data_IF_952210889409
#
_entry.id   IF_952210889409
#
_cell.length_a   1.000
_cell.length_b   1.000
_cell.length_c   1.000
_cell.angle_alpha   90.00
_cell.angle_beta   90.00
_cell.angle_gamma   90.00
#
_symmetry.space_group_name_H-M   'P 1'
#
loop_
_entity.id
_entity.type
_entity.pdbx_description
1 polymer ?
#
# COMPACT_ATOMS: atom_id res chain seq x y z
N UNK A 1 16.01 -9.47 -4.94
CA UNK A 1 15.60 -8.66 -3.66
C UNK A 1 16.87 -8.40 -3.00
N UNK A 2 17.72 -8.59 -2.28
CA UNK A 2 18.74 -7.84 -1.60
C UNK A 2 19.54 -7.15 -2.37
N UNK A 3 19.69 -7.43 -3.75
CA UNK A 3 20.48 -5.74 -4.89
C UNK A 3 19.50 -4.91 -4.55
N UNK A 4 18.14 -5.39 -4.98
CA UNK A 4 17.31 -3.82 -5.20
C UNK A 4 17.45 -3.32 -3.78
N UNK A 5 17.78 -4.00 -2.75
CA UNK A 5 17.35 -3.21 -1.31
C UNK A 5 18.42 -2.67 -1.44
N UNK A 6 19.67 -3.09 -1.35
CA UNK A 6 21.59 -2.05 -1.77
C UNK A 6 21.00 -1.19 -2.36
N UNK A 7 20.42 -1.35 -3.72
CA UNK A 7 20.21 0.28 -4.68
C UNK A 7 19.63 1.15 -4.40
N UNK A 8 18.85 1.14 -3.38
CA UNK A 8 17.48 1.57 -2.98
C UNK A 8 18.02 2.01 -1.24
N UNK A 9 19.74 2.03 -0.65
CA UNK A 9 19.85 2.65 0.31
C UNK A 9 19.48 1.72 1.37
N UNK A 10 18.98 0.15 1.46
CA UNK A 10 17.90 0.49 3.03
C UNK A 10 19.09 -0.81 3.84
N UNK A 11 19.16 -0.25 4.91
CA UNK A 11 19.44 -1.36 5.94
C UNK A 11 19.44 -3.11 5.62
N UNK A 12 20.46 -3.37 4.70
CA UNK A 12 20.34 -4.70 4.76
C UNK A 12 20.16 -5.97 5.97
N UNK A 13 21.16 -5.66 6.94
CA UNK A 13 20.88 -6.44 8.29
C UNK A 13 19.16 -6.40 8.69
N UNK A 14 18.68 -4.84 8.50
CA UNK A 14 17.47 -4.81 9.26
C UNK A 14 16.43 -5.46 7.98
N UNK A 15 16.61 -5.33 6.56
CA UNK A 15 15.94 -5.77 5.63
C UNK A 15 15.50 -7.39 5.82
N UNK A 16 17.12 -8.21 6.12
CA UNK A 16 17.31 -9.64 6.11
C UNK A 16 15.94 -10.29 7.51
N UNK A 17 16.08 -9.46 8.94
CA UNK A 17 15.20 -9.17 10.10
C UNK A 17 13.83 -9.72 9.36
N UNK A 18 13.65 -8.26 8.79
CA UNK A 18 12.06 -8.09 8.07
C UNK A 18 11.87 -9.47 7.67
N UNK A 19 12.47 -9.73 6.46
CA UNK A 19 12.02 -10.84 5.34
C UNK A 19 11.65 -11.62 5.93
N UNK A 20 12.29 -12.36 7.30
CA UNK A 20 12.42 -13.64 8.25
C UNK A 20 11.19 -13.45 8.89
N UNK A 21 11.31 -12.04 9.37
CA UNK A 21 9.68 -12.19 10.60
C UNK A 21 8.47 -12.53 10.55
N UNK A 22 8.01 -13.80 11.21
CA UNK A 22 6.98 -13.92 11.08
C UNK A 22 5.89 -13.46 11.64
N UNK A 23 6.59 -12.37 12.62
CA UNK A 23 5.11 -11.17 12.56
C UNK A 23 5.16 -10.38 11.96
N UNK A 24 6.13 -10.06 11.11
CA UNK A 24 5.32 -8.95 10.16
C UNK A 24 4.55 -9.86 9.02
N UNK A 25 4.54 -10.74 8.92
CA UNK A 25 4.05 -11.69 8.03
C UNK A 25 2.72 -11.57 8.67
N UNK A 26 2.16 -12.04 10.06
CA UNK A 26 0.93 -11.65 10.43
C UNK A 26 0.19 -10.43 10.35
N UNK A 27 0.95 -9.10 10.27
CA UNK A 27 0.69 -7.97 9.82
C UNK A 27 0.19 -7.50 8.98
N UNK A 28 1.35 -8.31 8.03
CA UNK A 28 0.56 -8.29 6.52
C UNK A 28 -0.51 -9.07 6.24
N UNK A 29 -0.93 -10.13 6.81
CA UNK A 29 -2.58 -10.85 6.46
C UNK A 29 -3.35 -10.21 7.56
N UNK A 30 -3.18 -9.86 8.60
CA UNK A 30 -4.27 -8.69 8.41
C UNK A 30 -4.22 -7.51 7.85
N UNK A 31 -3.31 -7.29 7.61
CA UNK A 31 -3.37 -5.73 6.73
C UNK A 31 -4.58 -6.14 5.62
N UNK A 32 -3.90 -7.18 4.60
CA UNK A 32 -4.48 -7.94 3.92
C UNK A 32 -6.23 -8.11 4.37
N UNK A 33 -6.72 -8.72 5.19
CA UNK A 33 -8.29 -8.90 5.66
C UNK A 33 -8.93 -7.65 6.42
N UNK A 34 -7.98 -6.80 6.39
CA UNK A 34 -8.75 -5.79 6.80
C UNK A 34 -8.81 -5.15 5.63
N UNK A 35 -8.40 -4.99 4.67
CA UNK A 35 -8.71 -4.22 3.40
C UNK A 35 -9.95 -4.92 2.49
N UNK A 36 -9.74 -6.36 2.99
CA UNK A 36 -10.92 -7.03 2.17
C UNK A 36 -12.33 -7.07 2.73
N UNK A 37 -12.36 -6.71 3.78
CA UNK A 37 -13.32 -6.13 4.67
C UNK A 37 -13.75 -5.02 4.80
N UNK A 38 -12.96 -4.00 3.99
CA UNK A 38 -13.47 -2.35 3.57
C UNK A 38 -13.77 -2.98 1.95
N UNK A 39 -13.76 -3.93 1.30
CA UNK A 39 -14.31 -4.05 0.07
C UNK A 39 -13.12 -3.75 -1.32
N UNK A 40 -12.11 -4.00 -0.60
CA UNK A 40 -11.19 -3.65 -1.78
C UNK A 40 -11.09 -5.47 -2.54
N UNK A 41 -11.16 -5.39 -3.57
CA UNK A 41 -10.80 -6.75 -4.21
C UNK A 41 -9.84 -6.40 -5.45
N UNK A 42 -9.52 -4.96 -5.97
CA UNK A 42 -8.61 -5.65 -6.64
C UNK A 42 -7.50 -4.00 -6.52
N UNK A 43 -6.38 -4.51 -7.42
CA UNK A 43 -5.29 -3.40 -7.61
C UNK A 43 -4.88 -2.71 -8.32
N UNK A 44 -4.34 -1.83 -8.42
CA UNK A 44 -4.55 -0.41 -8.15
C UNK A 44 -5.84 -0.12 -7.36
N UNK A 45 -6.21 0.52 -6.27
CA UNK A 45 -6.87 1.15 -5.27
C UNK A 45 -6.32 1.71 -4.61
N UNK A 46 -7.15 2.93 -4.76
CA UNK A 46 -6.82 4.38 -3.89
C UNK A 46 -7.77 4.61 -2.61
N UNK A 47 -7.28 4.57 -2.06
CA UNK A 47 -8.04 5.25 -0.19
C UNK A 47 -8.30 6.44 -0.14
N UNK A 48 -8.91 7.56 -0.07
CA UNK A 48 -9.01 8.59 0.48
C UNK A 48 -10.02 8.93 1.13
N UNK A 49 -10.05 9.41 2.64
CA UNK A 49 -10.66 9.16 3.54
C UNK A 49 -12.03 8.72 3.80
N UNK A 50 -12.10 7.50 3.38
CA UNK A 50 -12.58 6.21 3.71
C UNK A 50 -13.39 5.68 2.12
N UNK A 51 -13.18 6.64 1.47
CA UNK A 51 -13.56 6.79 0.08
C UNK A 51 -12.53 5.73 -0.89
N UNK A 52 -13.21 4.64 -1.84
CA UNK A 52 -12.96 3.91 -2.10
C UNK A 52 -12.23 4.43 -3.83
N UNK A 53 -11.20 4.74 -4.37
CA UNK A 53 -11.47 5.20 -5.59
C UNK A 53 -10.44 4.14 -6.50
N UNK A 54 -11.24 3.23 -7.39
CA UNK A 54 -10.94 2.56 -8.31
C UNK A 54 -10.25 2.75 -9.50
N UNK A 55 -8.86 2.48 -9.91
CA UNK A 55 -8.22 3.31 -10.27
C UNK A 55 -8.80 3.99 -12.02
N UNK A 56 -9.27 5.03 -11.36
CA UNK A 56 -9.33 6.03 -13.02
C UNK A 56 -8.15 5.86 -13.68
N UNK A 57 -8.45 5.83 -14.72
CA UNK A 57 -7.59 6.05 -15.81
C UNK A 57 -6.67 7.31 -15.91
N UNK A 58 -7.43 7.94 -15.37
CA UNK A 58 -6.76 9.61 -15.42
C UNK A 58 -6.63 10.26 -14.35
N UNK A 59 -5.31 11.00 -14.78
CA UNK A 59 -4.32 11.86 -13.52
C UNK A 59 -5.01 13.51 -13.28
N UNK A 60 -5.99 13.60 -13.91
CA UNK A 60 -6.78 14.30 -13.71
C UNK A 60 -8.66 14.49 -12.70
N UNK A 61 -8.87 13.11 -12.94
CA UNK A 61 -9.65 12.58 -11.91
C UNK A 61 -9.39 12.44 -10.54
N UNK A 62 -8.00 12.09 -10.55
CA UNK A 62 -7.23 11.56 -9.19
C UNK A 62 -7.22 13.23 -8.53
N UNK A 63 -6.55 14.00 -8.93
CA UNK A 63 -6.20 15.12 -8.78
C UNK A 63 -7.83 16.25 -8.56
N UNK A 64 -8.73 16.19 -8.92
CA UNK A 64 -9.87 17.07 -8.22
C UNK A 64 -10.83 15.94 -7.34
N UNK A 65 -10.42 14.50 -6.92
CA UNK A 65 -10.83 13.86 -6.26
C UNK A 65 -9.94 14.54 -4.73
N UNK A 66 -8.60 14.55 -4.71
CA UNK A 66 -7.84 15.01 -4.11
C UNK A 66 -8.45 16.53 -3.10
N UNK A 67 -8.56 17.29 -4.43
CA UNK A 67 -8.27 18.84 -4.40
C UNK A 67 -10.18 19.26 -3.43
N UNK A 68 -11.04 18.06 -3.75
CA UNK A 68 -12.29 17.97 -3.05
C UNK A 68 -12.24 17.53 -1.73
N UNK A 69 -11.46 16.51 -1.19
CA UNK A 69 -10.91 15.91 -0.19
C UNK A 69 -10.42 17.02 0.89
N UNK A 70 -9.62 17.70 0.83
CA UNK A 70 -8.60 18.67 1.25
C UNK A 70 -9.59 19.98 1.28
N UNK A 71 -10.63 20.26 1.14
CA UNK A 71 -11.17 21.26 1.22
C UNK A 71 -12.23 21.27 2.89
#
# INVERSE_FOLDING_TARGET
MFNLAKTKNLDITQFRKDLHSSENYKKLDKTINDLVNRGVFATPTIIVNDRLVYMTNSYEELSRLLEYELR
#
